data_IF_403734380168
#
_entry.id   IF_403734380168
#
_cell.length_a   1.000
_cell.length_b   1.000
_cell.length_c   1.000
_cell.angle_alpha   90.00
_cell.angle_beta   90.00
_cell.angle_gamma   90.00
#
_symmetry.space_group_name_H-M   'P 1'
#
loop_
_entity.id
_entity.type
_entity.pdbx_description
1 polymer ?
#
# COMPACT_ATOMS: atom_id res chain seq x y z
N UNK A 1 2.16 -0.01 19.72
CA UNK A 1 4.35 -0.83 19.64
C UNK A 1 4.59 0.66 20.23
N UNK A 2 5.80 0.72 20.56
CA UNK A 2 6.54 1.90 21.24
C UNK A 2 7.48 2.32 20.29
N UNK A 3 7.66 1.22 18.96
CA UNK A 3 8.89 1.64 18.24
C UNK A 3 8.21 2.36 17.14
N UNK A 4 8.84 3.58 16.49
CA UNK A 4 8.59 4.02 15.29
C UNK A 4 9.38 4.34 14.29
N UNK A 5 9.66 3.64 13.08
CA UNK A 5 10.84 3.35 12.24
C UNK A 5 10.37 5.29 11.28
N UNK A 6 11.66 5.45 10.48
CA UNK A 6 11.09 6.78 9.75
C UNK A 6 12.50 6.92 8.75
N UNK A 7 12.37 6.63 7.84
CA UNK A 7 13.51 6.86 6.97
C UNK A 7 13.16 6.60 5.13
N UNK A 8 13.88 6.71 4.32
CA UNK A 8 13.99 6.53 2.71
C UNK A 8 13.64 5.24 2.44
N UNK A 9 14.01 4.22 3.39
CA UNK A 9 13.30 2.41 3.03
C UNK A 9 12.34 2.47 2.38
N UNK A 10 12.15 1.47 1.27
CA UNK A 10 11.11 0.91 0.75
C UNK A 10 11.07 -0.60 1.15
N UNK A 11 9.79 -0.99 0.53
CA UNK A 11 9.71 -2.10 0.82
C UNK A 11 9.91 -3.16 -0.25
N UNK A 12 11.00 -2.73 -1.35
CA UNK A 12 11.27 -3.15 -2.74
C UNK A 12 12.41 -3.95 -2.68
N UNK A 13 13.01 -4.91 -3.28
CA UNK A 13 14.13 -5.25 -4.30
C UNK A 13 14.97 -3.99 -4.33
N UNK A 14 14.80 -3.14 -5.04
CA UNK A 14 15.56 -1.84 -5.33
C UNK A 14 16.05 -1.31 -4.19
N UNK A 15 15.52 -1.06 -3.34
CA UNK A 15 15.90 -0.01 -2.20
C UNK A 15 16.23 -0.91 -1.41
N UNK A 16 16.50 -2.31 -1.31
CA UNK A 16 17.31 -3.17 -0.25
C UNK A 16 18.65 -3.36 -0.82
N UNK A 17 18.78 -3.66 -2.19
CA UNK A 17 19.66 -4.18 -3.08
C UNK A 17 20.61 -3.03 -3.46
N UNK A 18 20.21 -1.98 -3.81
CA UNK A 18 20.88 -0.66 -4.77
C UNK A 18 20.98 0.64 -4.15
N UNK A 19 19.87 0.99 -3.18
CA UNK A 19 19.99 2.02 -2.66
C UNK A 19 20.59 1.90 -0.78
N UNK A 20 21.64 3.25 -0.85
CA UNK A 20 22.21 3.52 0.10
C UNK A 20 20.50 4.32 1.41
N UNK A 21 20.22 3.26 1.88
CA UNK A 21 19.00 3.78 3.05
C UNK A 21 19.37 4.46 4.51
N UNK A 22 18.81 5.82 5.00
CA UNK A 22 18.81 5.81 5.92
C UNK A 22 17.71 6.24 6.18
N UNK A 23 17.69 6.06 7.90
CA UNK A 23 16.69 6.10 8.97
C UNK A 23 16.77 6.31 10.53
N UNK A 24 15.95 6.44 11.22
CA UNK A 24 15.83 6.54 12.41
C UNK A 24 14.51 5.19 13.60
N UNK A 25 15.30 4.78 13.81
CA UNK A 25 14.27 4.41 15.03
C UNK A 25 14.26 4.77 16.43
N UNK A 26 12.77 5.56 16.87
CA UNK A 26 12.54 5.58 17.98
C UNK A 26 11.48 4.67 18.33
N UNK A 27 12.34 4.73 20.26
CA UNK A 27 11.23 4.52 20.90
C UNK A 27 10.29 5.65 21.57
N UNK A 28 9.06 5.54 20.93
CA UNK A 28 8.44 6.79 21.86
C UNK A 28 7.09 6.32 21.60
N UNK A 29 6.57 5.85 22.61
CA UNK A 29 4.86 5.40 23.31
C UNK A 29 4.13 6.32 22.53
N UNK A 30 4.07 7.73 22.70
CA UNK A 30 3.72 9.19 22.03
C UNK A 30 3.79 9.21 20.38
N UNK A 31 4.75 8.69 20.07
CA UNK A 31 4.80 9.22 18.75
C UNK A 31 4.37 8.00 18.17
N UNK A 32 4.41 6.69 18.09
CA UNK A 32 3.80 5.65 17.94
C UNK A 32 2.13 5.97 17.58
N UNK A 33 1.91 6.50 18.65
CA UNK A 33 0.76 6.48 19.46
C UNK A 33 -0.11 7.83 17.88
N UNK A 34 0.80 8.69 18.03
CA UNK A 34 0.26 9.82 17.31
C UNK A 34 0.33 9.37 15.64
N UNK A 35 1.54 8.95 14.81
CA UNK A 35 1.43 8.31 13.97
C UNK A 35 0.95 7.16 13.37
N UNK A 36 0.25 6.31 14.31
CA UNK A 36 -0.72 5.14 14.10
C UNK A 36 -1.95 5.70 14.02
N UNK A 37 -2.51 6.93 14.63
CA UNK A 37 -3.67 7.57 15.02
C UNK A 37 -4.12 8.39 13.80
N UNK A 38 -3.03 8.66 13.11
CA UNK A 38 -2.82 9.55 11.96
C UNK A 38 -2.85 8.83 10.57
N UNK A 39 -2.30 7.67 10.58
CA UNK A 39 -1.98 6.58 9.59
C UNK A 39 -3.70 5.81 9.01
N UNK A 40 -4.17 5.76 10.59
CA UNK A 40 -5.46 5.10 10.19
C UNK A 40 -6.96 5.83 9.77
N UNK A 41 -6.56 7.31 10.43
CA UNK A 41 -7.46 8.10 9.74
C UNK A 41 -7.19 8.61 8.35
N UNK A 42 -6.08 8.96 7.84
CA UNK A 42 -6.17 9.15 6.40
C UNK A 42 -6.36 8.05 5.13
N UNK A 43 -6.27 7.01 5.87
CA UNK A 43 -6.38 5.27 5.17
C UNK A 43 -7.77 5.53 4.59
N UNK A 44 -8.99 6.23 5.25
CA UNK A 44 -10.23 5.96 4.53
C UNK A 44 -10.54 7.12 4.04
N UNK A 45 -10.03 8.11 3.77
CA UNK A 45 -9.62 9.39 2.40
C UNK A 45 -9.32 9.24 1.50
N UNK A 46 -8.16 8.73 1.35
CA UNK A 46 -6.96 9.00 0.25
C UNK A 46 -6.88 7.44 -0.50
N UNK A 47 -7.34 6.42 -0.04
CA UNK A 47 -7.41 4.82 -0.49
C UNK A 47 -8.37 4.30 -0.10
N UNK A 48 -8.11 2.85 -1.43
CA UNK A 48 -8.94 1.92 -1.24
C UNK A 48 -8.47 0.94 -0.43
N UNK A 49 -9.14 0.21 0.67
CA UNK A 49 -9.00 -1.05 1.22
C UNK A 49 -8.67 -2.39 0.00
N UNK A 50 -7.84 -3.01 0.17
CA UNK A 50 -7.50 -4.18 -0.13
C UNK A 50 -8.13 -5.61 0.41
N UNK A 51 -8.57 -6.21 0.08
CA UNK A 51 -8.95 -7.41 0.95
C UNK A 51 -9.07 -8.57 -0.47
N UNK A 52 -8.18 -9.90 0.28
CA UNK A 52 -8.84 -11.00 -0.63
C UNK A 52 -9.55 -12.01 -0.30
N UNK A 53 -10.44 -12.47 -1.14
CA UNK A 53 -11.75 -13.59 -1.09
C UNK A 53 -10.78 -14.51 -0.85
N UNK A 54 -11.73 -15.76 -0.86
CA UNK A 54 -11.16 -17.29 -0.42
C UNK A 54 -10.77 -17.69 -1.32
N UNK A 55 -10.85 -17.29 -2.52
CA UNK A 55 -9.85 -17.57 -3.71
C UNK A 55 -8.48 -16.84 -3.99
N UNK A 56 -8.44 -16.08 -3.22
CA UNK A 56 -6.87 -15.19 -3.61
C UNK A 56 -6.81 -14.32 -4.40
N UNK A 57 -8.24 -14.22 -4.83
CA UNK A 57 -8.45 -12.63 -5.63
C UNK A 57 -8.97 -10.61 -5.02
N UNK A 58 -8.29 -10.34 -5.64
CA UNK A 58 -8.34 -8.83 -4.96
C UNK A 58 -9.73 -8.40 -5.04
N UNK A 59 -10.04 -7.56 -3.93
CA UNK A 59 -11.08 -6.67 -4.11
C UNK A 59 -10.98 -5.59 -3.58
N UNK A 60 -11.31 -4.94 -4.12
CA UNK A 60 -10.94 -3.29 -3.60
C UNK A 60 -12.32 -2.89 -2.91
N UNK A 61 -11.77 -2.38 -1.38
CA UNK A 61 -12.82 -1.51 -1.01
C UNK A 61 -13.13 -0.38 -0.89
N UNK A 62 -14.37 0.52 -1.44
CA UNK A 62 -14.35 1.72 -1.02
C UNK A 62 -15.12 2.03 -0.02
N UNK A 63 -15.15 2.96 0.94
CA UNK A 63 -15.35 3.38 2.05
C UNK A 63 -15.62 4.83 2.28
N UNK A 64 -16.19 5.33 1.50
CA UNK A 64 -15.76 7.02 1.08
C UNK A 64 -17.90 7.21 1.29
N UNK A 65 -18.16 6.24 1.09
CA UNK A 65 -20.08 6.50 1.50
C UNK A 65 -20.11 5.62 2.64
N UNK A 66 -21.19 5.80 2.83
CA UNK A 66 -22.03 5.55 4.74
C UNK A 66 -21.94 3.45 4.56
N UNK A 67 -21.97 3.30 3.20
CA UNK A 67 -21.96 2.05 2.89
C UNK A 67 -20.72 1.43 1.75
N UNK A 68 -20.41 0.43 2.45
CA UNK A 68 -18.79 -0.34 1.72
C UNK A 68 -19.52 -0.85 0.09
N UNK A 69 -18.38 -0.21 -0.57
CA UNK A 69 -18.71 -1.33 -1.70
C UNK A 69 -17.81 -1.70 -2.61
N UNK A 70 -17.76 -3.02 -2.55
CA UNK A 70 -16.70 -3.92 -3.35
C UNK A 70 -16.61 -3.66 -4.47
N UNK A 71 -15.61 -3.88 -4.68
CA UNK A 71 -15.41 -3.22 -6.20
C UNK A 71 -14.55 -5.05 -6.81
N UNK A 72 -14.50 -5.52 -7.67
CA UNK A 72 -13.87 -6.25 -8.14
C UNK A 72 -12.72 -6.25 -9.15
N UNK A 73 -12.78 -4.67 -9.77
CA UNK A 73 -11.81 -4.09 -10.46
C UNK A 73 -10.96 -2.80 -9.84
N UNK A 74 -10.09 -3.08 -10.09
CA UNK A 74 -9.51 -1.64 -10.25
C UNK A 74 -10.17 -0.26 -10.28
N UNK A 75 -10.32 0.24 -8.99
CA UNK A 75 -11.34 1.53 -9.42
C UNK A 75 -10.49 2.78 -10.28
N UNK A 76 -11.04 3.49 -10.63
CA UNK A 76 -10.18 4.84 -11.14
C UNK A 76 -9.17 4.30 -12.75
N UNK A 77 -9.91 2.84 -13.20
CA UNK A 77 -8.75 2.49 -14.13
C UNK A 77 -9.71 2.48 -14.67
N UNK A 78 -8.75 2.30 -16.65
CA UNK A 78 -9.65 2.42 -18.03
C UNK A 78 -9.06 1.02 -18.38
N UNK A 79 -10.04 0.29 -19.08
CA UNK A 79 -9.70 -1.03 -19.46
C UNK A 79 -8.27 -1.64 -20.03
N UNK A 80 -8.12 -0.39 -20.95
CA UNK A 80 -6.70 -1.23 -21.39
C UNK A 80 -5.41 -0.83 -20.29
N UNK A 81 -5.71 0.28 -19.35
CA UNK A 81 -4.47 0.60 -18.08
C UNK A 81 -4.55 -0.70 -17.99
N UNK A 82 -5.53 -1.55 -17.15
CA UNK A 82 -5.57 -3.26 -16.74
C UNK A 82 -4.83 -4.06 -17.54
N UNK A 83 -5.24 -3.96 -18.51
CA UNK A 83 -4.39 -5.13 -19.43
C UNK A 83 -2.85 -4.66 -19.71
N UNK A 84 -2.61 -3.31 -19.82
CA UNK A 84 -1.01 -3.18 -19.58
C UNK A 84 -0.32 -3.86 -18.06
N UNK A 85 -1.09 -3.56 -17.33
CA UNK A 85 -0.76 -4.12 -15.55
C UNK A 85 -0.63 -5.37 -16.10
N UNK A 86 -1.25 -6.15 -16.36
CA UNK A 86 -1.62 -7.48 -16.39
C UNK A 86 -0.42 -7.94 -17.50
N UNK A 87 0.11 -7.55 -18.79
CA UNK A 87 1.36 -7.74 -19.41
C UNK A 87 2.41 -7.45 -18.90
N UNK A 88 2.49 -6.07 -18.53
CA UNK A 88 3.49 -5.99 -17.34
C UNK A 88 4.22 -6.71 -16.26
N UNK A 89 3.10 -6.91 -15.30
CA UNK A 89 3.27 -8.47 -14.33
C UNK A 89 3.50 -9.66 -14.98
N UNK A 90 3.64 -9.96 -16.71
CA UNK A 90 4.69 -11.31 -16.46
C UNK A 90 5.84 -11.23 -17.13
N UNK A 91 6.58 -9.85 -17.14
CA UNK A 91 7.83 -9.49 -17.18
C UNK A 91 8.58 -9.22 -16.32
N UNK A 92 9.51 -9.85 -16.24
CA UNK A 92 10.66 -9.91 -15.12
C UNK A 92 10.92 -8.70 -14.86
N UNK A 93 10.41 -7.63 -14.22
CA UNK A 93 10.42 -6.07 -13.90
C UNK A 93 10.56 -5.57 -12.54
N UNK A 94 10.51 -7.33 -12.12
CA UNK A 94 10.24 -6.74 -9.73
C UNK A 94 11.70 -5.65 -9.26
N UNK A 95 12.68 -5.98 -10.67
CA UNK A 95 14.00 -4.95 -10.26
C UNK A 95 14.09 -3.39 -10.42
N UNK A 96 12.74 -3.14 -10.66
CA UNK A 96 12.61 -1.89 -11.48
C UNK A 96 11.57 -1.13 -10.22
N UNK A 97 11.05 -1.51 -9.51
CA UNK A 97 9.96 -1.58 -8.41
C UNK A 97 11.26 -1.49 -7.07
#
# INVERSE_FOLDING_TARGET
GSKVFIGSLNFDPRSTLLNTEMGFVIESETLATLIHKRFTQSQRDAAWQLRLDRWGRINWIDRQQEEEKVLKKEPATRFWQRVLVRLAAILPVEWLL
#
